data_IF_554621875615
#
_entry.id   IF_554621875615
#
_cell.length_a   1.000
_cell.length_b   1.000
_cell.length_c   1.000
_cell.angle_alpha   90.00
_cell.angle_beta   90.00
_cell.angle_gamma   90.00
#
_symmetry.space_group_name_H-M   'P 1'
#
loop_
_entity.id
_entity.type
_entity.pdbx_description
1 polymer ?
#
# COMPACT_ATOMS: atom_id res chain seq x y z
N UNK A 1 -4.79 -4.79 20.17
CA UNK A 1 -4.10 -4.22 18.58
C UNK A 1 -4.91 -4.14 17.69
N UNK A 2 -5.68 -2.79 17.28
CA UNK A 2 -6.13 -2.73 16.30
C UNK A 2 -5.26 -2.98 15.01
N UNK A 3 -6.01 -4.05 14.16
CA UNK A 3 -5.91 -4.51 12.87
C UNK A 3 -6.49 -3.33 11.81
N UNK A 4 -4.78 -2.88 11.14
CA UNK A 4 -5.66 -1.84 10.06
C UNK A 4 -6.37 -2.72 9.20
N UNK A 5 -7.28 -3.04 9.04
CA UNK A 5 -8.29 -3.29 8.04
C UNK A 5 -7.93 -2.07 6.44
N UNK A 6 -6.69 -2.75 6.48
CA UNK A 6 -6.88 -1.72 4.50
C UNK A 6 -8.09 -1.92 3.70
N UNK A 7 -8.39 -1.07 3.29
CA UNK A 7 -9.66 -0.86 2.60
C UNK A 7 -9.52 0.03 1.31
N UNK A 8 -10.10 -0.63 0.11
CA UNK A 8 -10.17 0.43 -0.96
C UNK A 8 -10.46 2.07 -0.35
N UNK A 9 -10.10 3.03 -1.23
CA UNK A 9 -9.79 4.26 -0.23
C UNK A 9 -9.35 4.81 0.80
N UNK A 10 -8.43 3.70 1.23
CA UNK A 10 -7.09 3.81 2.50
C UNK A 10 -6.22 4.36 1.90
N UNK A 11 -5.90 5.83 2.94
CA UNK A 11 -4.45 6.07 2.75
C UNK A 11 -2.96 5.56 3.46
N UNK A 12 -2.41 4.97 2.94
CA UNK A 12 -1.37 3.93 3.13
C UNK A 12 0.06 4.84 3.12
N UNK A 13 1.03 4.08 3.90
CA UNK A 13 2.32 4.56 3.77
C UNK A 13 3.19 3.88 3.91
N UNK A 14 4.10 3.57 2.83
CA UNK A 14 4.71 2.27 2.24
C UNK A 14 5.97 2.05 3.50
N UNK A 15 5.79 1.34 3.97
CA UNK A 15 7.01 1.75 4.97
C UNK A 15 8.62 0.47 4.68
N UNK A 16 8.61 0.01 3.76
CA UNK A 16 9.88 -0.75 2.93
C UNK A 16 9.62 -1.07 1.84
N UNK A 17 10.45 -0.88 0.99
CA UNK A 17 10.46 -1.12 -0.24
C UNK A 17 12.01 -1.78 -0.64
N UNK A 18 11.86 -2.88 -1.33
CA UNK A 18 13.11 -3.43 -1.86
C UNK A 18 13.23 -3.78 -3.34
N UNK A 19 12.19 -3.10 -4.26
CA UNK A 19 12.01 -3.34 -5.51
C UNK A 19 13.04 -2.03 -6.22
N UNK A 20 13.94 -2.45 -7.11
CA UNK A 20 14.66 -1.49 -7.75
C UNK A 20 13.91 -0.66 -8.64
N UNK A 21 12.41 -1.03 -9.69
CA UNK A 21 11.98 -0.61 -10.61
C UNK A 21 10.81 0.69 -10.14
N UNK A 22 10.51 0.15 -8.44
CA UNK A 22 9.45 1.11 -7.96
C UNK A 22 10.16 2.69 -7.59
N UNK A 23 9.24 3.71 -7.99
CA UNK A 23 10.15 4.55 -7.58
C UNK A 23 9.64 5.45 -6.45
N UNK A 24 8.88 4.72 -5.69
CA UNK A 24 8.29 5.31 -4.73
C UNK A 24 9.23 4.99 -3.45
N UNK A 25 9.92 5.53 -2.82
CA UNK A 25 10.70 5.29 -1.86
C UNK A 25 9.77 5.25 -0.42
N UNK A 26 11.05 4.54 1.13
CA UNK A 26 10.21 4.30 2.44
C UNK A 26 9.40 5.86 2.97
N UNK A 27 8.51 5.80 2.98
CA UNK A 27 7.48 6.82 3.29
C UNK A 27 6.65 7.87 2.48
N UNK A 28 6.26 7.22 1.37
CA UNK A 28 5.68 7.33 0.20
C UNK A 28 4.90 6.95 0.71
N UNK A 29 3.32 7.97 -0.01
CA UNK A 29 1.94 8.12 0.67
C UNK A 29 1.36 7.41 -0.59
N UNK A 30 0.88 6.46 -0.38
CA UNK A 30 -0.56 6.15 -1.33
C UNK A 30 -2.16 5.73 -1.18
N UNK A 31 -2.52 5.84 -2.25
CA UNK A 31 -4.16 5.59 -1.76
C UNK A 31 -4.44 4.18 -2.19
N UNK A 32 -5.07 3.19 -1.73
CA UNK A 32 -5.23 1.68 -2.14
C UNK A 32 -6.53 1.94 -3.26
N UNK A 33 -6.63 1.95 -4.46
CA UNK A 33 -7.07 1.81 -5.38
C UNK A 33 -8.05 0.40 -5.90
N UNK A 34 -7.26 -0.72 -5.58
CA UNK A 34 -7.73 -2.20 -5.76
C UNK A 34 -7.54 -3.28 -4.34
N UNK A 35 -8.07 -3.66 -3.94
CA UNK A 35 -7.37 -5.32 -3.10
C UNK A 35 -7.86 -6.43 -4.11
N UNK A 36 -6.95 -7.30 -4.30
CA UNK A 36 -6.92 -8.37 -4.80
C UNK A 36 -7.52 -9.52 -3.99
N UNK A 37 -8.17 -10.93 -4.86
CA UNK A 37 -8.38 -11.51 -3.77
C UNK A 37 -7.50 -12.62 -2.94
N UNK A 38 -6.11 -12.32 -3.08
CA UNK A 38 -5.27 -12.80 -2.72
C UNK A 38 -4.72 -11.61 -1.39
N UNK A 39 -5.36 -10.68 -1.39
CA UNK A 39 -4.98 -9.27 -0.19
C UNK A 39 -3.67 -8.54 -0.49
N UNK A 40 -3.60 -8.87 -1.86
CA UNK A 40 -2.72 -7.75 -2.71
C UNK A 40 -3.30 -6.71 -2.73
N UNK A 41 -2.64 -5.06 -2.34
CA UNK A 41 -3.16 -4.11 -2.67
C UNK A 41 -2.33 -3.47 -3.63
N UNK A 42 -3.24 -2.85 -5.09
CA UNK A 42 -2.89 -1.71 -5.92
C UNK A 42 -2.91 -0.67 -5.43
N UNK A 43 -2.21 0.33 -5.21
CA UNK A 43 -1.78 1.79 -4.90
C UNK A 43 -1.40 2.98 -6.06
N UNK A 44 -2.17 3.86 -6.09
CA UNK A 44 -1.79 5.19 -6.32
C UNK A 44 -1.48 6.33 -5.97
#
# INVERSE_FOLDING_TARGET
MAGCSARRGSRIRLVATSDPYTDRGPGALGTVTRIDDLGTLTVR
#
